data_IF_770754406265
#
_entry.id   IF_770754406265
#
_cell.length_a   1.000
_cell.length_b   1.000
_cell.length_c   1.000
_cell.angle_alpha   90.00
_cell.angle_beta   90.00
_cell.angle_gamma   90.00
#
_symmetry.space_group_name_H-M   'P 1'
#
loop_
_entity.id
_entity.type
_entity.pdbx_description
1 polymer ?
#
# COMPACT_ATOMS: atom_id res chain seq x y z
N UNK A 1 12.19 11.12 0.77
CA UNK A 1 13.36 11.71 -0.10
C UNK A 1 12.40 12.57 -0.76
N UNK A 2 12.90 13.46 -0.93
CA UNK A 2 12.43 15.28 -1.31
C UNK A 2 12.92 15.14 -2.89
N UNK A 3 13.54 14.60 -3.43
CA UNK A 3 13.96 14.44 -4.83
C UNK A 3 14.83 15.44 -5.55
N UNK A 4 14.67 16.14 -6.72
CA UNK A 4 15.68 16.96 -6.76
C UNK A 4 15.03 18.47 -6.56
N UNK A 5 15.69 19.21 -6.49
CA UNK A 5 15.18 20.68 -5.96
C UNK A 5 16.33 21.63 -6.38
N UNK A 6 15.86 22.85 -7.15
CA UNK A 6 16.62 23.49 -7.43
C UNK A 6 17.48 24.74 -6.16
N UNK A 7 18.94 25.19 -6.37
CA UNK A 7 19.21 25.57 -5.41
C UNK A 7 18.33 26.98 -5.69
N UNK A 8 18.25 27.65 -3.89
CA UNK A 8 17.11 28.71 -4.04
C UNK A 8 15.93 28.53 -3.72
N UNK A 9 15.14 27.34 -4.26
CA UNK A 9 14.21 27.08 -4.15
C UNK A 9 14.09 25.84 -2.78
N UNK A 10 12.97 25.96 -2.12
CA UNK A 10 12.44 25.09 -1.24
C UNK A 10 11.91 23.22 -2.29
N UNK A 11 11.79 22.73 -1.50
CA UNK A 11 10.63 21.33 -2.15
C UNK A 11 9.25 21.63 -1.37
N UNK A 12 8.50 20.45 -2.54
CA UNK A 12 7.47 20.28 -1.52
C UNK A 12 7.30 20.37 0.06
N UNK A 13 6.61 20.73 0.55
CA UNK A 13 6.40 20.29 2.75
C UNK A 13 5.97 18.79 2.53
N UNK A 14 6.67 17.82 3.28
CA UNK A 14 6.02 16.69 3.30
C UNK A 14 5.55 16.26 5.04
N UNK A 15 4.49 15.66 5.04
CA UNK A 15 3.99 15.41 6.17
C UNK A 15 4.50 13.92 6.85
N UNK A 16 4.93 14.26 8.25
CA UNK A 16 5.06 13.46 9.06
C UNK A 16 4.04 13.17 10.05
N UNK A 17 2.96 12.29 10.13
CA UNK A 17 2.54 11.90 11.08
C UNK A 17 2.99 10.64 12.40
N UNK A 18 2.85 11.31 13.09
CA UNK A 18 2.98 10.11 14.61
C UNK A 18 1.52 9.58 14.96
N UNK A 19 1.66 8.57 15.02
CA UNK A 19 0.31 7.62 15.52
C UNK A 19 0.78 6.88 16.45
N UNK A 20 -0.32 6.66 17.39
CA UNK A 20 -0.19 5.97 18.65
C UNK A 20 -1.20 4.58 18.62
N UNK A 21 -0.81 3.44 18.03
CA UNK A 21 -1.64 2.14 17.85
C UNK A 21 -1.76 1.21 19.36
N UNK A 22 -1.12 1.71 20.18
CA UNK A 22 -1.01 1.15 21.67
C UNK A 22 -2.46 1.52 21.93
N UNK A 23 -2.72 0.99 23.63
CA UNK A 23 -3.79 1.03 24.40
C UNK A 23 -3.20 1.85 25.64
N UNK A 24 -2.19 2.62 25.52
CA UNK A 24 -1.54 3.64 26.20
C UNK A 24 -1.20 4.95 25.66
N UNK A 25 -1.03 6.32 25.94
CA UNK A 25 -0.77 6.86 25.61
C UNK A 25 0.96 7.18 25.12
N UNK A 26 1.17 7.95 23.97
CA UNK A 26 2.49 7.56 23.55
C UNK A 26 3.05 9.24 24.16
N UNK A 27 4.56 9.18 24.88
CA UNK A 27 5.16 10.66 25.30
C UNK A 27 6.35 10.37 24.16
N UNK A 28 5.98 11.91 23.18
CA UNK A 28 6.96 12.23 22.18
C UNK A 28 7.93 13.05 22.82
N UNK A 29 8.75 12.92 22.98
CA UNK A 29 10.03 13.63 24.08
C UNK A 29 10.89 14.87 23.53
N UNK A 30 11.30 14.02 22.06
CA UNK A 30 12.23 14.61 20.93
C UNK A 30 11.66 14.54 19.44
N UNK A 31 11.83 15.39 18.45
CA UNK A 31 11.58 15.46 17.50
C UNK A 31 12.91 16.21 16.77
N UNK A 32 14.10 15.90 16.03
CA UNK A 32 15.07 16.35 15.76
C UNK A 32 15.68 15.82 14.04
N UNK A 33 16.63 16.69 13.84
CA UNK A 33 17.11 16.39 12.87
C UNK A 33 18.27 16.16 12.72
N UNK A 34 19.32 14.77 12.99
CA UNK A 34 20.64 14.21 12.80
C UNK A 34 21.12 13.92 11.69
N UNK A 35 22.48 14.50 12.28
CA UNK A 35 23.91 14.89 10.91
C UNK A 35 23.10 15.30 9.83
N UNK A 36 22.57 16.58 9.69
CA UNK A 36 21.75 17.00 8.89
C UNK A 36 22.69 18.90 8.59
N UNK A 37 23.20 18.85 7.50
CA UNK A 37 23.74 19.74 6.61
C UNK A 37 22.93 21.08 6.83
N UNK A 38 22.07 21.17 7.28
CA UNK A 38 21.02 22.31 7.44
C UNK A 38 20.13 22.61 6.75
N UNK A 39 20.04 21.97 5.94
CA UNK A 39 19.05 21.95 4.65
C UNK A 39 17.72 21.56 4.69
N UNK A 40 17.58 20.67 5.69
CA UNK A 40 16.60 19.89 5.84
C UNK A 40 15.97 20.18 7.30
N UNK A 41 14.42 21.35 6.36
CA UNK A 41 13.92 22.22 7.74
C UNK A 41 12.39 21.30 8.12
N UNK A 42 12.06 21.73 9.77
CA UNK A 42 11.53 21.23 10.52
C UNK A 42 10.51 22.26 10.31
N UNK A 43 8.77 22.18 10.42
CA UNK A 43 8.00 23.38 10.22
C UNK A 43 6.66 22.45 11.00
N UNK A 44 6.17 23.65 11.94
CA UNK A 44 4.78 23.09 12.65
C UNK A 44 4.62 22.29 13.65
N UNK A 45 6.19 22.45 14.45
CA UNK A 45 6.29 21.70 15.28
C UNK A 45 5.75 21.83 16.50
N UNK A 46 5.60 20.68 17.43
CA UNK A 46 4.35 21.13 18.72
C UNK A 46 5.48 21.50 19.95
N UNK A 47 5.07 21.88 21.22
CA UNK A 47 5.67 21.85 22.30
C UNK A 47 5.86 20.54 22.60
N UNK A 48 7.30 20.05 22.90
CA UNK A 48 7.26 18.86 23.76
C UNK A 48 7.90 18.84 25.29
N UNK A 49 7.58 18.02 25.88
CA UNK A 49 6.84 16.45 25.49
C UNK A 49 5.64 16.86 25.06
N UNK A 50 5.14 15.77 24.21
CA UNK A 50 3.79 15.97 23.41
C UNK A 50 3.07 14.57 24.10
N UNK A 51 2.02 14.37 24.39
CA UNK A 51 1.49 13.07 24.62
C UNK A 51 0.62 12.76 22.82
N UNK A 52 0.55 11.35 22.52
CA UNK A 52 -0.10 11.01 21.41
C UNK A 52 -0.85 10.03 21.69
N UNK A 53 -2.15 10.47 21.56
CA UNK A 53 -3.54 9.36 21.99
C UNK A 53 -3.58 8.31 20.70
N UNK A 54 -4.42 7.34 20.50
CA UNK A 54 -4.95 6.94 19.22
C UNK A 54 -6.15 7.74 18.39
N UNK A 55 -6.66 8.49 19.34
CA UNK A 55 -7.23 9.59 18.16
C UNK A 55 -6.80 11.37 18.24
N UNK A 56 -5.40 11.13 18.50
CA UNK A 56 -4.80 12.56 17.85
C UNK A 56 -3.20 12.10 17.77
N UNK A 57 -3.37 11.73 16.76
CA UNK A 57 -1.99 12.07 16.09
C UNK A 57 -1.63 13.38 15.94
N UNK A 58 -0.10 12.95 16.17
CA UNK A 58 0.76 14.50 15.95
C UNK A 58 1.24 14.60 14.39
N UNK A 59 1.10 15.54 13.77
CA UNK A 59 1.78 15.66 12.52
C UNK A 59 3.07 16.86 12.22
N UNK A 60 4.23 17.05 11.78
CA UNK A 60 5.04 17.66 11.71
C UNK A 60 5.08 17.69 9.97
N UNK A 61 5.58 18.75 9.72
CA UNK A 61 5.67 19.04 8.67
C UNK A 61 7.48 19.24 8.48
N UNK A 62 8.22 18.78 6.87
CA UNK A 62 9.65 18.64 6.71
C UNK A 62 9.56 19.08 5.10
N UNK A 63 10.67 19.95 4.91
CA UNK A 63 10.86 20.35 3.28
C UNK A 63 12.54 20.85 2.94
N UNK A 64 13.24 20.58 2.29
CA UNK A 64 13.95 20.63 2.04
C UNK A 64 14.76 21.66 1.01
N UNK A 65 15.90 22.44 1.50
CA UNK A 65 16.29 23.47 0.55
C UNK A 65 18.09 23.64 0.47
N UNK A 66 18.10 22.75 -0.51
CA UNK A 66 19.57 22.64 -1.05
C UNK A 66 20.34 24.54 -1.39
N UNK A 67 21.74 24.46 -0.64
CA UNK A 67 22.41 25.51 -0.33
C UNK A 67 23.67 25.05 -1.43
N UNK A 68 24.01 23.92 -1.56
CA UNK A 68 24.77 23.31 -3.01
C UNK A 68 24.01 22.17 -3.45
N UNK A 69 25.26 21.90 -4.50
CA UNK A 69 24.53 21.15 -5.90
C UNK A 69 24.98 19.80 -5.51
N UNK A 70 23.89 18.13 -5.77
CA UNK A 70 24.10 17.47 -4.67
C UNK A 70 23.40 16.43 -4.00
N UNK A 71 23.84 15.26 -3.73
CA UNK A 71 22.90 14.95 -2.92
C UNK A 71 22.93 15.18 -1.52
N UNK A 72 22.12 15.36 -0.38
CA UNK A 72 21.97 15.19 0.40
C UNK A 72 21.56 14.41 1.49
N UNK A 73 22.10 14.04 2.51
CA UNK A 73 20.99 12.92 3.43
C UNK A 73 21.18 13.31 5.08
N UNK A 74 20.26 12.75 5.68
CA UNK A 74 20.02 13.09 6.85
C UNK A 74 19.21 11.94 7.61
N UNK A 75 18.69 12.27 8.97
CA UNK A 75 17.79 11.46 9.76
C UNK A 75 16.87 12.36 10.89
N UNK A 76 15.51 12.30 10.59
CA UNK A 76 14.88 12.51 11.58
C UNK A 76 14.56 11.70 12.84
N UNK A 77 15.19 11.97 13.49
CA UNK A 77 14.78 10.98 14.75
C UNK A 77 13.62 11.55 15.92
N UNK A 78 12.64 10.53 16.04
CA UNK A 78 11.83 11.17 17.09
C UNK A 78 11.79 9.86 18.67
N UNK A 79 12.41 10.83 19.34
CA UNK A 79 12.23 9.83 20.67
C UNK A 79 10.43 9.56 20.97
N UNK A 80 10.39 8.54 22.30
CA UNK A 80 9.28 8.33 22.64
C UNK A 80 9.40 7.61 23.92
N UNK A 81 8.00 7.12 24.40
CA UNK A 81 7.67 6.58 25.44
C UNK A 81 8.11 4.85 24.86
N UNK A 82 8.00 4.59 23.77
CA UNK A 82 7.54 3.15 23.47
C UNK A 82 8.81 2.52 23.71
N UNK A 83 8.33 1.53 24.46
CA UNK A 83 9.17 0.56 25.14
C UNK A 83 9.53 -0.59 23.93
N UNK A 84 9.35 -0.57 22.89
CA UNK A 84 9.93 -1.36 22.10
C UNK A 84 10.91 -0.62 21.18
N UNK A 85 10.36 0.77 20.88
CA UNK A 85 10.86 1.52 19.47
C UNK A 85 11.18 2.68 20.59
N UNK A 86 11.73 2.80 21.51
CA UNK A 86 11.58 4.18 22.02
C UNK A 86 12.71 5.56 20.89
N UNK A 87 13.26 4.75 19.93
CA UNK A 87 14.23 5.85 18.87
C UNK A 87 13.48 5.55 17.63
N UNK A 88 12.83 6.01 17.47
CA UNK A 88 12.11 6.01 15.52
C UNK A 88 13.10 6.63 14.74
N UNK A 89 13.92 6.34 13.60
CA UNK A 89 14.45 7.27 12.87
C UNK A 89 13.49 7.07 11.26
N UNK A 90 13.63 8.79 10.84
CA UNK A 90 13.34 8.73 9.50
C UNK A 90 14.00 8.88 8.73
N UNK A 91 15.16 7.81 7.79
CA UNK A 91 15.75 8.43 7.11
C UNK A 91 14.85 9.49 6.00
N UNK A 92 15.81 10.90 5.69
CA UNK A 92 15.86 11.73 4.64
C UNK A 92 16.72 12.11 3.66
N UNK A 93 16.52 12.24 2.43
CA UNK A 93 17.12 12.17 1.43
C UNK A 93 16.85 13.54 0.16
N UNK A 94 17.32 14.43 -0.12
CA UNK A 94 17.56 15.61 -0.95
C UNK A 94 18.58 15.40 -2.44
N UNK A 95 18.28 16.26 -3.09
CA UNK A 95 19.51 16.45 -3.97
C UNK A 95 18.88 17.79 -4.85
N UNK A 96 20.20 18.72 -4.61
CA UNK A 96 20.71 20.05 -4.85
C UNK A 96 20.68 19.99 -6.52
N UNK A 97 19.97 20.92 -7.60
CA UNK A 97 20.01 20.82 -8.97
C UNK A 97 20.38 22.42 -9.34
N UNK A 98 20.51 23.02 -10.45
CA UNK A 98 20.85 24.36 -10.97
C UNK A 98 19.46 24.29 -11.87
N UNK A 99 18.79 23.53 -12.31
CA UNK A 99 17.94 23.09 -13.34
C UNK A 99 16.61 23.28 -12.63
N UNK A 100 15.81 24.17 -12.90
CA UNK A 100 14.18 24.36 -12.84
C UNK A 100 13.44 23.20 -14.18
N UNK A 101 14.29 22.88 -15.36
CA UNK A 101 13.45 21.98 -16.14
C UNK A 101 13.34 20.56 -16.03
N UNK A 102 12.58 19.58 -15.86
CA UNK A 102 12.52 18.48 -15.56
C UNK A 102 12.04 17.82 -16.86
N UNK A 103 12.52 16.30 -16.92
CA UNK A 103 12.26 15.19 -17.55
C UNK A 103 11.67 13.84 -17.36
N UNK A 104 10.47 13.44 -17.36
CA UNK A 104 10.33 12.46 -16.63
C UNK A 104 10.02 11.72 -17.59
N UNK A 105 10.57 10.53 -17.13
CA UNK A 105 10.16 9.45 -18.86
C UNK A 105 9.51 7.78 -18.20
N UNK A 106 8.82 7.41 -19.20
CA UNK A 106 7.93 5.77 -18.16
C UNK A 106 7.72 5.26 -19.97
N UNK A 107 7.31 3.88 -19.34
CA UNK A 107 7.18 2.68 -20.09
C UNK A 107 5.76 2.24 -19.83
N UNK A 108 5.34 1.98 -20.67
CA UNK A 108 3.57 1.68 -20.10
C UNK A 108 4.16 0.11 -20.26
N UNK A 109 3.98 -0.19 -19.25
CA UNK A 109 4.29 -2.10 -19.29
C UNK A 109 3.10 -2.74 -19.75
N UNK A 110 2.77 -4.04 -20.76
CA UNK A 110 2.10 -4.32 -20.11
C UNK A 110 2.55 -6.10 -19.11
N UNK A 111 1.55 -7.03 -18.63
CA UNK A 111 2.06 -7.91 -17.71
C UNK A 111 2.68 -7.25 -16.18
N UNK A 112 2.02 -6.65 -15.52
CA UNK A 112 2.56 -5.93 -14.93
C UNK A 112 2.59 -6.69 -13.36
N UNK A 113 3.47 -6.51 -12.38
CA UNK A 113 3.61 -7.32 -11.43
C UNK A 113 3.08 -6.79 -10.34
N UNK A 114 1.89 -8.25 -10.05
CA UNK A 114 0.40 -7.66 -9.04
C UNK A 114 0.95 -7.95 -7.71
N UNK A 115 1.16 -7.99 -6.52
CA UNK A 115 0.91 -8.70 -5.27
C UNK A 115 -0.45 -8.62 -4.90
N UNK A 116 -1.54 -9.59 -4.38
CA UNK A 116 -2.86 -9.55 -3.95
C UNK A 116 -3.07 -9.98 -2.42
N UNK A 117 -3.43 -8.87 -1.60
CA UNK A 117 -3.11 -9.70 -0.45
C UNK A 117 -5.38 -10.03 -0.31
N UNK A 118 -5.38 -10.89 -0.21
CA UNK A 118 -6.78 -11.40 0.61
C UNK A 118 -6.92 -11.51 1.79
N UNK A 119 -7.76 -10.77 2.65
CA UNK A 119 -8.14 -10.53 3.80
C UNK A 119 -9.74 -11.30 4.17
N UNK A 120 -9.49 -12.12 4.98
CA UNK A 120 -11.03 -13.09 4.78
C UNK A 120 -11.32 -13.55 6.16
N UNK A 121 -12.06 -12.84 6.44
CA UNK A 121 -13.18 -13.73 7.89
C UNK A 121 -13.41 -14.57 7.87
N UNK A 122 -12.98 -15.15 9.17
CA UNK A 122 -13.24 -16.83 9.37
C UNK A 122 -14.21 -16.85 10.69
N UNK A 123 -15.32 -16.11 10.86
CA UNK A 123 -16.21 -15.94 11.79
C UNK A 123 -17.50 -17.28 11.41
N UNK A 124 -17.91 -17.41 12.29
CA UNK A 124 -19.50 -18.76 11.83
C UNK A 124 -20.27 -18.27 10.97
N UNK A 125 -20.29 -17.29 9.95
CA UNK A 125 -21.45 -17.01 9.17
C UNK A 125 -20.82 -16.57 7.91
N UNK A 126 -19.52 -16.64 8.01
CA UNK A 126 -18.60 -16.27 6.56
C UNK A 126 -18.22 -17.59 5.61
N UNK A 127 -19.39 -18.74 5.59
CA UNK A 127 -19.40 -20.23 5.33
C UNK A 127 -19.89 -19.80 3.44
N UNK A 128 -20.59 -19.10 3.34
CA UNK A 128 -21.07 -18.81 1.84
C UNK A 128 -20.36 -17.90 1.38
N UNK A 129 -19.76 -16.94 1.70
CA UNK A 129 -18.92 -15.90 1.13
C UNK A 129 -17.69 -16.15 0.45
N UNK A 130 -17.02 -17.26 1.51
CA UNK A 130 -16.48 -18.09 1.20
C UNK A 130 -16.45 -18.96 0.17
N UNK A 131 -17.57 -19.21 0.23
CA UNK A 131 -17.95 -20.30 -1.23
C UNK A 131 -18.11 -19.33 -2.44
N UNK A 132 -18.98 -17.92 -2.45
CA UNK A 132 -19.17 -17.11 -3.36
C UNK A 132 -17.97 -16.83 -3.81
N UNK A 133 -16.78 -16.18 -3.13
CA UNK A 133 -15.33 -16.03 -3.59
C UNK A 133 -14.98 -17.28 -4.16
N UNK A 134 -14.62 -18.21 -3.45
CA UNK A 134 -13.72 -19.58 -4.01
C UNK A 134 -14.63 -19.68 -5.65
N UNK A 135 -16.33 -19.49 -5.73
CA UNK A 135 -16.62 -19.79 -6.73
C UNK A 135 -16.79 -18.78 -8.29
N UNK A 136 -16.42 -17.65 -8.02
CA UNK A 136 -16.62 -16.27 -8.68
C UNK A 136 -14.76 -16.49 -8.92
N UNK A 137 -13.94 -16.79 -8.87
CA UNK A 137 -12.64 -16.37 -8.79
C UNK A 137 -12.10 -16.16 -10.15
N UNK A 138 -12.67 -16.83 -10.58
CA UNK A 138 -12.43 -16.79 -12.35
C UNK A 138 -12.55 -15.83 -13.12
N UNK A 139 -13.27 -15.09 -12.81
CA UNK A 139 -13.59 -13.64 -12.94
C UNK A 139 -12.46 -12.97 -12.61
N UNK A 140 -11.52 -13.04 -11.65
CA UNK A 140 -10.48 -12.03 -11.35
C UNK A 140 -9.36 -12.48 -12.56
N UNK A 141 -9.12 -14.07 -12.34
CA UNK A 141 -8.23 -14.70 -13.27
C UNK A 141 -8.04 -14.51 -14.75
N UNK A 142 -9.43 -14.60 -15.61
CA UNK A 142 -9.64 -14.12 -16.54
C UNK A 142 -9.09 -12.33 -16.94
N UNK A 143 -8.78 -11.39 -15.93
CA UNK A 143 -8.38 -10.37 -16.39
C UNK A 143 -7.10 -9.95 -16.01
N UNK A 144 -6.56 -11.69 -15.34
CA UNK A 144 -4.73 -11.40 -15.15
C UNK A 144 -4.58 -12.29 -16.65
N UNK A 145 -5.03 -13.02 -17.25
CA UNK A 145 -4.83 -13.84 -18.08
C UNK A 145 -4.97 -13.04 -19.63
N UNK A 146 -6.01 -11.96 -19.56
CA UNK A 146 -6.02 -10.82 -21.24
C UNK A 146 -4.60 -10.17 -20.57
N UNK A 147 -4.09 -9.71 -19.65
CA UNK A 147 -2.99 -8.99 -19.76
C UNK A 147 -1.48 -9.67 -19.55
N UNK A 148 -1.43 -10.61 -19.27
CA UNK A 148 -0.18 -11.64 -19.10
C UNK A 148 0.55 -11.24 -17.98
N UNK A 149 -0.03 -10.81 -16.87
CA UNK A 149 0.19 -9.95 -15.62
C UNK A 149 0.87 -11.21 -14.50
N UNK A 150 2.13 -11.31 -14.30
CA UNK A 150 2.83 -11.71 -13.14
C UNK A 150 2.78 -11.22 -11.60
N UNK A 151 1.45 -12.41 -11.65
CA UNK A 151 0.76 -11.71 -10.19
C UNK A 151 1.22 -13.00 -8.82
N UNK A 152 1.26 -12.93 -7.82
CA UNK A 152 1.28 -13.52 -6.26
C UNK A 152 -0.17 -12.86 -5.91
N UNK A 153 -0.83 -14.26 -4.89
CA UNK A 153 -1.79 -14.01 -4.00
C UNK A 153 -1.44 -14.58 -2.71
N UNK A 154 -1.51 -13.73 -1.76
CA UNK A 154 -1.49 -14.28 -0.47
C UNK A 154 -3.10 -14.14 -0.19
N UNK A 155 -3.27 -14.97 1.26
CA UNK A 155 -4.06 -15.05 2.07
C UNK A 155 -4.21 -14.99 3.31
N UNK A 156 -4.93 -14.60 4.47
CA UNK A 156 -5.01 -14.24 5.97
C UNK A 156 -5.75 -13.91 6.42
N UNK A 157 -6.03 -14.49 7.64
CA UNK A 157 -7.49 -13.83 8.20
C UNK A 157 -7.01 -12.51 9.34
N UNK A 158 -8.47 -11.91 9.62
CA UNK A 158 -8.68 -11.36 10.20
C UNK A 158 -8.21 -11.03 11.74
N UNK A 159 -7.73 -12.33 11.86
CA UNK A 159 -7.34 -12.66 13.72
C UNK A 159 -6.17 -11.88 14.14
N UNK A 160 -6.01 -11.16 14.96
CA UNK A 160 -4.92 -10.28 15.11
C UNK A 160 -5.08 -10.26 16.94
N UNK A 161 -5.17 -11.62 17.53
CA UNK A 161 -4.87 -12.12 19.01
C UNK A 161 -3.35 -12.17 19.12
N UNK A 162 -3.05 -11.53 20.58
CA UNK A 162 -1.51 -11.69 20.51
C UNK A 162 -1.04 -13.39 20.63
N UNK A 163 -1.86 -14.52 21.78
CA UNK A 163 -1.20 -15.51 21.39
C UNK A 163 -1.93 -16.33 20.19
N UNK A 164 -2.08 -15.76 19.18
CA UNK A 164 -2.97 -16.68 17.92
C UNK A 164 -1.37 -16.33 17.54
N UNK A 165 -0.21 -17.53 16.76
CA UNK A 165 0.26 -18.06 16.26
C UNK A 165 0.37 -17.64 14.77
N UNK A 166 -0.79 -17.62 14.19
CA UNK A 166 -0.85 -17.78 13.10
C UNK A 166 -1.41 -15.44 12.51
N UNK A 167 -1.33 -14.92 13.25
CA UNK A 167 -1.79 -13.51 13.24
C UNK A 167 -1.09 -12.70 12.36
N UNK A 168 -1.39 -13.02 11.13
CA UNK A 168 -1.18 -12.15 9.56
C UNK A 168 0.16 -12.81 9.28
N UNK A 169 0.26 -14.38 9.10
CA UNK A 169 0.79 -15.62 8.50
C UNK A 169 0.00 -15.35 7.39
N UNK A 170 0.47 -15.90 5.98
CA UNK A 170 -0.49 -16.52 4.90
C UNK A 170 -0.97 -17.72 5.07
N UNK A 171 -1.72 -17.83 4.62
CA UNK A 171 -2.60 -19.34 4.45
C UNK A 171 -2.31 -20.47 3.33
N UNK A 172 -2.46 -21.24 3.66
CA UNK A 172 -2.42 -22.53 2.68
C UNK A 172 -1.09 -23.25 2.22
N UNK A 173 -1.03 -24.11 1.52
CA UNK A 173 0.33 -24.69 0.94
C UNK A 173 0.30 -24.57 0.00
N UNK A 174 0.59 -23.96 -1.41
CA UNK A 174 1.30 -22.41 -1.34
C UNK A 174 1.17 -21.70 -0.18
N UNK A 175 2.05 -21.04 0.41
CA UNK A 175 1.62 -19.81 1.40
C UNK A 175 1.60 -18.70 0.33
N UNK A 176 2.47 -19.00 -0.89
CA UNK A 176 2.03 -17.76 -1.42
C UNK A 176 1.42 -18.55 -2.98
N UNK A 177 0.20 -18.04 -3.82
CA UNK A 177 0.08 -18.44 -5.32
C UNK A 177 0.67 -17.99 -5.82
N UNK A 178 1.35 -18.53 -6.91
CA UNK A 178 2.10 -17.61 -7.75
C UNK A 178 1.89 -18.54 -9.29
N UNK A 179 2.02 -17.55 -10.32
CA UNK A 179 1.59 -18.46 -11.74
C UNK A 179 3.01 -19.43 -11.90
N UNK A 180 2.94 -20.19 -12.15
CA UNK A 180 3.81 -21.03 -13.07
C UNK A 180 4.92 -20.38 -14.49
N UNK A 181 5.96 -21.43 -14.29
CA UNK A 181 6.42 -21.34 -15.45
C UNK A 181 6.74 -22.18 -16.48
N UNK A 182 6.25 -22.77 -17.57
CA UNK A 182 5.02 -21.53 -17.96
C UNK A 182 3.25 -21.59 -17.12
N UNK A 183 2.94 -20.74 -17.84
CA UNK A 183 1.82 -20.35 -16.96
C UNK A 183 0.55 -21.03 -16.72
N UNK A 184 0.54 -21.52 -15.78
CA UNK A 184 -0.75 -22.36 -15.55
C UNK A 184 -1.92 -21.92 -14.23
N UNK A 185 -2.60 -21.52 -15.20
CA UNK A 185 -3.89 -20.61 -14.22
C UNK A 185 -4.67 -21.57 -13.68
N UNK A 186 -4.95 -22.69 -14.01
CA UNK A 186 -5.84 -23.82 -13.21
C UNK A 186 -5.20 -24.91 -12.04
N UNK A 187 -3.72 -24.63 -12.06
CA UNK A 187 -3.28 -24.62 -10.64
C UNK A 187 -3.36 -23.28 -9.56
N UNK A 188 -2.98 -22.20 -9.84
CA UNK A 188 -3.37 -21.11 -9.37
C UNK A 188 -5.40 -21.18 -8.69
N UNK A 189 -5.95 -21.69 -9.95
CA UNK A 189 -7.21 -21.58 -9.48
C UNK A 189 -7.93 -22.85 -8.41
N UNK A 190 -6.54 -23.35 -8.50
CA UNK A 190 -7.30 -24.88 -7.47
C UNK A 190 -6.93 -24.57 -6.12
N UNK A 191 -5.53 -24.14 -6.18
CA UNK A 191 -4.75 -23.06 -5.01
C UNK A 191 -5.07 -22.26 -4.46
N UNK A 192 -6.04 -21.53 -5.03
CA UNK A 192 -7.01 -20.09 -4.64
C UNK A 192 -8.03 -21.31 -4.06
N UNK A 193 -9.26 -21.58 -4.61
CA UNK A 193 -10.10 -22.39 -3.75
C UNK A 193 -10.14 -23.14 -3.16
N UNK A 194 -9.24 -23.65 -2.41
CA UNK A 194 -8.78 -24.72 -1.38
C UNK A 194 -8.17 -23.30 -0.29
N UNK A 195 -7.22 -22.65 -0.74
CA UNK A 195 -6.64 -21.50 0.34
C UNK A 195 -7.78 -20.29 1.12
N UNK A 196 -8.72 -20.22 -0.16
CA UNK A 196 -9.72 -19.38 0.68
C UNK A 196 -10.87 -19.83 1.54
N UNK A 197 -10.90 -20.99 1.46
CA UNK A 197 -11.89 -21.59 2.51
C UNK A 197 -10.75 -22.06 4.03
N UNK A 198 -10.53 -20.78 4.60
CA UNK A 198 -9.74 -20.72 6.06
C UNK A 198 -10.58 -20.44 7.19
N UNK A 199 -11.82 -21.32 6.96
CA UNK A 199 -12.60 -22.35 8.04
C UNK A 199 -13.63 -20.88 8.50
N UNK A 200 -14.78 -21.54 9.31
CA UNK A 200 -15.39 -20.80 10.20
C UNK A 200 -15.56 -21.01 11.65
N UNK A 201 -14.14 -21.62 12.15
CA UNK A 201 -14.07 -22.06 13.50
C UNK A 201 -14.37 -20.88 14.36
N UNK A 202 -13.47 -19.63 14.17
CA UNK A 202 -13.52 -18.85 14.97
C UNK A 202 -14.42 -18.31 15.70
N UNK A 203 -14.55 -18.45 16.72
CA UNK A 203 -15.20 -16.86 17.55
C UNK A 203 -14.96 -15.90 18.61
N UNK A 204 -13.38 -15.78 18.24
CA UNK A 204 -12.53 -15.05 18.83
C UNK A 204 -13.35 -14.01 18.86
N UNK A 205 -13.47 -12.95 19.87
CA UNK A 205 -14.17 -11.37 19.79
C UNK A 205 -13.67 -10.01 18.76
N UNK A 206 -12.48 -10.09 17.99
CA UNK A 206 -11.84 -8.98 17.29
C UNK A 206 -11.65 -9.39 16.37
N UNK A 207 -12.23 -9.06 15.47
CA UNK A 207 -12.32 -8.85 13.53
C UNK A 207 -11.47 -7.95 13.22
N UNK A 208 -10.16 -8.00 13.18
CA UNK A 208 -9.22 -6.48 12.67
C UNK A 208 -8.94 -6.94 11.25
N UNK A 209 -9.28 -6.54 10.21
CA UNK A 209 -9.08 -7.03 8.79
C UNK A 209 -7.98 -5.86 8.13
N UNK A 210 -7.86 -4.69 9.16
CA UNK A 210 -7.12 -3.74 8.69
C UNK A 210 -5.73 -3.98 9.52
N UNK A 211 -5.99 -4.18 10.30
CA UNK A 211 -4.49 -4.04 11.62
C UNK A 211 -3.60 -6.01 10.78
N UNK A 212 -4.78 -6.78 10.52
CA UNK A 212 -4.09 -8.15 9.48
C UNK A 212 -3.76 -7.96 8.53
N UNK A 213 -4.36 -7.26 7.69
CA UNK A 213 -3.21 -6.79 6.05
C UNK A 213 -1.90 -5.65 6.72
N UNK A 214 -1.89 -5.24 7.34
CA UNK A 214 -0.71 -4.31 8.26
C UNK A 214 0.10 -5.05 8.89
N UNK A 215 -0.10 -6.01 9.46
CA UNK A 215 1.16 -7.12 10.05
C UNK A 215 1.35 -8.32 8.87
N UNK A 216 0.21 -8.58 8.13
CA UNK A 216 1.20 -9.67 6.89
C UNK A 216 2.12 -9.02 5.94
N UNK A 217 1.94 -7.30 6.05
CA UNK A 217 2.86 -6.44 5.34
C UNK A 217 4.02 -5.96 5.62
N UNK A 218 4.12 -6.28 6.65
CA UNK A 218 4.91 -5.70 7.94
C UNK A 218 6.47 -6.63 8.36
N UNK A 219 7.41 -6.09 8.73
CA UNK A 219 8.77 -6.68 9.59
C UNK A 219 7.85 -7.00 10.52
N UNK A 220 8.37 -7.96 11.32
CA UNK A 220 9.09 -9.32 11.00
C UNK A 220 8.79 -10.41 9.69
N UNK A 221 7.15 -10.39 9.49
CA UNK A 221 6.78 -11.04 8.71
C UNK A 221 6.87 -10.99 7.53
N UNK A 222 7.34 -10.00 6.39
CA UNK A 222 7.88 -9.71 5.23
C UNK A 222 9.52 -9.57 5.29
N UNK A 223 10.30 -10.14 6.31
CA UNK A 223 11.35 -9.65 6.21
C UNK A 223 12.03 -10.78 5.41
N UNK A 224 13.42 -10.12 4.55
CA UNK A 224 13.71 -11.01 3.40
C UNK A 224 15.18 -10.87 3.91
N UNK A 225 15.98 -11.60 4.47
CA UNK A 225 17.28 -11.42 4.87
C UNK A 225 18.48 -11.57 3.97
N UNK A 226 18.05 -12.27 2.42
CA UNK A 226 19.00 -12.69 1.66
C UNK A 226 19.95 -13.80 2.24
N UNK A 227 19.47 -13.82 3.54
CA UNK A 227 20.64 -15.37 3.97
C UNK A 227 20.40 -17.02 4.12
N UNK A 228 21.11 -17.76 3.20
CA UNK A 228 21.26 -19.26 3.27
C UNK A 228 20.67 -19.98 4.15
N UNK A 229 19.74 -20.84 4.01
CA UNK A 229 19.64 -21.55 5.35
C UNK A 229 19.51 -22.85 5.09
N UNK A 230 19.26 -24.29 5.59
CA UNK A 230 18.50 -25.49 5.55
C UNK A 230 17.51 -25.74 6.63
N UNK A 231 17.71 -25.08 7.96
CA UNK A 231 16.53 -25.33 8.93
C UNK A 231 16.46 -23.98 9.37
N UNK A 232 15.08 -23.72 10.23
CA UNK A 232 15.14 -22.52 11.40
C UNK A 232 15.88 -22.22 11.92
N UNK A 233 16.76 -23.12 12.86
CA UNK A 233 18.21 -23.13 13.83
C UNK A 233 19.27 -22.02 12.73
N UNK A 234 19.42 -22.04 11.68
CA UNK A 234 20.43 -21.44 11.04
C UNK A 234 20.15 -20.19 10.56
N UNK A 235 18.90 -19.46 11.48
CA UNK A 235 18.58 -18.50 11.26
C UNK A 235 18.71 -17.57 12.36
N UNK A 236 18.77 -15.92 12.51
CA UNK A 236 19.70 -15.04 13.22
C UNK A 236 18.08 -14.56 14.26
N UNK A 237 17.62 -14.61 15.63
CA UNK A 237 16.48 -14.03 16.17
C UNK A 237 15.19 -15.00 15.88
N UNK A 238 14.43 -14.40 15.35
CA UNK A 238 12.86 -14.98 15.26
C UNK A 238 12.75 -15.26 14.06
N UNK A 239 13.39 -15.16 13.54
CA UNK A 239 13.76 -16.08 11.53
C UNK A 239 13.48 -17.04 11.52
N UNK A 240 12.57 -17.26 10.09
CA UNK A 240 12.32 -18.96 9.64
C UNK A 240 13.06 -18.70 8.54
N UNK A 241 13.88 -20.34 8.37
CA UNK A 241 14.40 -20.67 6.74
C UNK A 241 12.78 -21.05 5.75
N UNK A 242 12.92 -19.95 5.70
CA UNK A 242 11.47 -20.05 4.40
C UNK A 242 12.08 -20.05 2.87
N UNK A 243 12.07 -21.43 2.34
CA UNK A 243 12.09 -21.42 0.65
C UNK A 243 14.10 -21.69 0.92
N UNK A 244 14.59 -22.11 1.98
CA UNK A 244 16.07 -21.86 2.12
C UNK A 244 16.74 -20.59 2.19
N UNK A 245 16.08 -19.65 2.42
CA UNK A 245 16.46 -18.29 3.08
C UNK A 245 15.82 -17.95 4.28
N UNK A 246 16.76 -17.50 5.04
CA UNK A 246 15.91 -16.68 6.62
C UNK A 246 14.99 -15.57 6.14
N UNK A 247 14.45 -15.46 7.10
CA UNK A 247 13.23 -14.45 6.57
C UNK A 247 12.18 -14.55 7.42
N UNK A 248 10.66 -13.56 7.95
CA UNK A 248 9.93 -13.89 8.23
C UNK A 248 8.66 -14.77 7.10
N UNK A 249 7.75 -15.31 7.80
CA UNK A 249 6.84 -16.08 6.97
C UNK A 249 5.83 -16.09 6.09
N UNK A 250 5.86 -14.43 6.05
CA UNK A 250 5.00 -14.15 4.54
C UNK A 250 6.67 -13.74 3.36
N UNK A 251 7.84 -13.83 3.82
CA UNK A 251 8.59 -13.31 3.16
C UNK A 251 8.58 -13.76 1.70
N UNK A 252 8.80 -12.37 0.87
CA UNK A 252 8.73 -12.69 -1.05
C UNK A 252 7.97 -12.31 -1.53
N UNK A 253 6.50 -12.54 -0.56
CA UNK A 253 5.15 -12.10 -0.87
C UNK A 253 4.90 -10.65 -1.51
N UNK A 254 5.18 -9.50 -0.53
CA UNK A 254 5.82 -8.09 -1.47
C UNK A 254 6.65 -8.13 -1.87
N UNK A 255 6.95 -7.57 -3.38
CA UNK A 255 7.98 -7.26 -4.36
C UNK A 255 7.52 -5.66 -4.28
N UNK A 256 8.86 -5.09 -4.45
CA UNK A 256 9.21 -3.09 -4.18
C UNK A 256 8.93 -3.08 -5.99
N UNK A 257 8.92 -4.16 -7.11
CA UNK A 257 8.38 -3.65 -8.51
C UNK A 257 7.01 -3.73 -8.48
N UNK A 258 6.28 -4.42 -7.47
CA UNK A 258 4.59 -5.00 -8.02
C UNK A 258 3.71 -3.48 -7.33
N UNK A 259 2.32 -3.69 -8.00
CA UNK A 259 1.58 -3.27 -7.66
C UNK A 259 0.87 -3.88 -6.34
N UNK A 260 0.20 -3.17 -5.16
CA UNK A 260 -0.27 -4.31 -4.35
C UNK A 260 -1.77 -3.97 -4.25
N UNK A 261 -3.05 -5.09 -4.37
CA UNK A 261 -3.78 -4.54 -4.18
C UNK A 261 -4.30 -5.67 -2.26
N UNK A 262 -5.20 -5.00 -2.08
CA UNK A 262 -5.18 -5.48 -1.16
C UNK A 262 -7.06 -5.81 -1.05
N UNK A 263 -7.31 -7.34 -0.68
CA UNK A 263 -8.89 -7.52 -0.50
C UNK A 263 -9.56 -7.68 0.42
N UNK A 264 -10.00 -6.90 1.49
CA UNK A 264 -10.65 -7.49 2.44
C UNK A 264 -12.31 -7.80 2.45
N UNK A 265 -13.19 -9.04 3.37
CA UNK A 265 -14.24 -9.31 3.09
C UNK A 265 -14.09 -9.67 4.59
N UNK A 266 -16.03 -9.32 4.84
CA UNK A 266 -15.77 -9.91 6.31
C UNK A 266 -17.13 -8.75 6.54
N UNK A 267 -18.06 -9.46 6.94
CA UNK A 267 -19.84 -9.51 7.88
C UNK A 267 -20.07 -8.64 8.99
N UNK A 268 -18.96 -8.51 9.61
CA UNK A 268 -18.59 -7.23 10.70
C UNK A 268 -17.69 -6.05 10.88
N UNK A 269 -17.87 -5.35 11.61
CA UNK A 269 -16.80 -3.60 11.37
C UNK A 269 -15.98 -3.89 11.94
N UNK A 270 -14.75 -3.33 11.45
CA UNK A 270 -12.80 -3.70 11.58
C UNK A 270 -12.97 -2.88 13.18
N UNK A 271 -12.58 -4.34 13.73
CA UNK A 271 -12.14 -3.65 15.19
C UNK A 271 -10.61 -3.28 15.23
N UNK A 272 -10.16 -3.20 14.41
CA UNK A 272 -8.58 -2.79 14.17
C UNK A 272 -8.21 -1.39 15.20
N UNK A 273 -7.40 -1.67 16.25
CA UNK A 273 -6.89 -0.74 16.85
C UNK A 273 -6.46 0.75 16.72
N UNK A 274 -6.20 0.76 15.60
CA UNK A 274 -5.41 2.51 15.05
C UNK A 274 -6.70 3.07 14.24
N UNK A 275 -6.79 4.14 14.48
CA UNK A 275 -8.13 4.99 13.38
C UNK A 275 -8.07 4.53 11.59
N UNK A 276 -8.76 4.93 11.31
CA UNK A 276 -8.67 4.80 9.57
C UNK A 276 -7.36 5.44 8.98
N UNK A 277 -7.28 6.96 9.36
CA UNK A 277 -6.39 7.56 8.78
C UNK A 277 -4.91 6.92 9.04
N UNK A 278 -4.68 6.12 9.99
CA UNK A 278 -3.38 5.17 10.01
C UNK A 278 -3.46 4.27 9.21
N UNK A 279 -4.24 3.49 9.03
CA UNK A 279 -4.00 2.39 7.60
C UNK A 279 -4.28 2.80 6.39
N UNK A 280 -4.83 3.69 6.25
CA UNK A 280 -4.72 4.87 4.55
C UNK A 280 -3.36 5.37 4.93
N UNK A 281 -3.06 6.77 5.52
CA UNK A 281 -1.18 6.57 5.44
C UNK A 281 -0.59 5.39 5.65
N UNK A 282 -0.25 4.70 6.48
CA UNK A 282 0.73 3.39 6.31
C UNK A 282 0.05 2.60 4.91
N UNK A 283 -0.72 2.16 4.61
CA UNK A 283 -0.88 1.56 3.43
C UNK A 283 -0.27 2.47 2.45
N UNK A 284 -0.63 3.72 2.07
CA UNK A 284 -0.07 4.41 0.97
C UNK A 284 1.25 4.44 0.56
N UNK A 285 2.00 4.52 1.95
CA UNK A 285 3.56 4.73 2.43
C UNK A 285 4.08 3.14 1.42
N UNK A 286 3.60 2.13 1.58
CA UNK A 286 3.58 0.84 1.21
C UNK A 286 4.49 1.05 -0.11
N UNK A 287 3.85 1.42 -0.95
CA UNK A 287 4.39 1.74 -2.44
C UNK A 287 4.91 3.26 -2.69
N UNK A 288 5.22 3.69 -1.62
CA UNK A 288 5.21 5.40 -1.06
C UNK A 288 3.51 6.05 -1.26
N UNK A 289 3.55 7.20 -0.78
CA UNK A 289 2.84 7.41 -0.21
C UNK A 289 1.92 8.43 -1.57
N UNK A 290 2.65 9.04 -2.61
CA UNK A 290 1.94 9.32 -3.63
C UNK A 290 2.06 8.40 -4.90
N UNK A 291 1.94 7.39 -4.88
CA UNK A 291 1.83 6.22 -5.56
C UNK A 291 0.53 5.84 -5.63
N UNK A 292 -0.30 6.58 -5.74
CA UNK A 292 -1.94 5.98 -5.53
C UNK A 292 -2.27 4.86 -6.38
N UNK A 293 -1.74 5.02 -7.72
CA UNK A 293 -1.89 3.81 -8.54
C UNK A 293 -1.46 2.26 -8.08
N UNK A 294 -0.40 2.26 -7.32
CA UNK A 294 0.45 1.10 -7.14
C UNK A 294 -0.12 0.51 -5.68
N UNK A 295 -0.76 0.89 -4.87
CA UNK A 295 -1.65 0.61 -4.01
C UNK A 295 -2.96 0.95 -3.75
N UNK A 296 -4.19 0.12 -3.81
CA UNK A 296 -5.38 -0.25 -3.07
C UNK A 296 -5.94 -0.73 -2.38
N UNK A 297 -6.79 -0.70 -1.48
CA UNK A 297 -7.40 -1.51 -0.12
C UNK A 297 -9.51 -1.40 -1.01
N UNK A 298 -9.26 -2.88 -1.73
CA UNK A 298 -10.67 -3.18 -2.20
C UNK A 298 -11.81 -3.87 -0.76
N UNK A 299 -12.89 -3.77 -0.97
CA UNK A 299 -13.44 -4.42 0.29
C UNK A 299 -14.66 -5.16 -0.34
N UNK A 300 -15.37 -6.06 0.40
CA UNK A 300 -16.55 -6.94 0.24
C UNK A 300 -16.98 -6.64 2.09
N UNK A 301 -18.31 -6.22 2.11
CA UNK A 301 -18.50 -5.73 3.61
C UNK A 301 -19.80 -5.59 3.58
N UNK A 302 -20.66 -5.29 4.91
CA UNK A 302 -22.09 -4.80 4.89
C UNK A 302 -22.20 -3.60 4.45
N UNK A 303 -22.93 -2.82 3.87
CA UNK A 303 -23.02 -1.61 3.28
C UNK A 303 -23.53 -0.47 4.28
N UNK A 304 -23.66 0.65 3.73
CA UNK A 304 -24.04 1.62 4.67
C UNK A 304 -25.45 0.85 5.64
N UNK A 305 -25.62 0.73 6.62
CA UNK A 305 -26.39 0.13 7.53
C UNK A 305 -26.72 -1.38 7.50
N UNK A 306 -25.70 -1.89 7.13
CA UNK A 306 -25.99 -3.15 6.96
C UNK A 306 -26.82 -3.71 5.97
N UNK A 307 -26.84 -5.23 5.79
CA UNK A 307 -27.48 -5.65 5.07
C UNK A 307 -28.19 -7.48 5.67
N UNK A 308 -29.48 -7.83 5.35
CA UNK A 308 -29.73 -8.62 5.41
C UNK A 308 -30.89 -9.53 4.26
N UNK A 309 -30.31 -10.73 3.82
CA UNK A 309 -31.41 -10.82 2.35
C UNK A 309 -30.97 -12.50 2.69
N UNK A 310 -31.42 -12.76 1.30
CA UNK A 310 -31.14 -14.80 1.18
C UNK A 310 -29.89 -15.07 0.87
N UNK A 311 -28.62 -14.18 0.64
CA UNK A 311 -27.11 -14.43 -0.04
C UNK A 311 -26.23 -13.65 1.33
N UNK A 312 -26.84 -13.32 2.74
CA UNK A 312 -25.99 -13.53 3.53
C UNK A 312 -26.66 -12.36 4.93
N UNK A 313 -25.83 -11.98 6.13
CA UNK A 313 -26.40 -10.89 6.62
C UNK A 313 -25.01 -10.36 7.08
N UNK A 314 -24.90 -9.01 7.22
CA UNK A 314 -23.97 -8.49 7.60
C UNK A 314 -24.12 -6.51 8.11
N UNK A 315 -23.01 -6.36 8.94
CA UNK A 315 -22.78 -5.15 10.31
C UNK A 315 -22.29 -4.07 8.80
N UNK A 316 -22.37 -3.04 9.26
CA UNK A 316 -22.22 -2.16 8.35
C UNK A 316 -20.40 -1.88 8.80
N UNK A 317 -19.83 -2.61 7.64
CA UNK A 317 -18.56 -1.99 7.55
C UNK A 317 -17.28 -0.78 6.93
N UNK A 318 -18.11 0.10 8.20
CA UNK A 318 -17.86 1.55 8.36
C UNK A 318 -16.33 1.72 7.47
N UNK A 319 -15.30 1.55 8.86
CA UNK A 319 -14.12 1.61 8.64
C UNK A 319 -13.26 1.18 7.14
N UNK A 320 -13.70 -0.04 6.74
CA UNK A 320 -13.49 -0.77 5.81
C UNK A 320 -13.48 0.36 4.43
N UNK A 321 -15.30 1.10 4.24
CA UNK A 321 -15.30 1.73 3.17
C UNK A 321 -14.50 2.96 3.30
N UNK A 322 -14.29 3.73 4.57
CA UNK A 322 -13.83 4.61 4.45
C UNK A 322 -11.89 4.90 4.15
N UNK A 323 -11.43 3.67 4.21
CA UNK A 323 -10.07 3.35 3.95
C UNK A 323 -10.13 2.91 2.47
N UNK A 324 -10.99 1.97 1.66
CA UNK A 324 -11.13 1.57 0.40
C UNK A 324 -11.42 3.14 -0.50
N UNK A 325 -12.13 4.16 0.17
CA UNK A 325 -12.54 4.70 -0.57
C UNK A 325 -11.47 5.96 -0.69
N UNK A 326 -11.08 6.08 0.54
CA UNK A 326 -9.41 6.92 0.81
C UNK A 326 -8.01 6.27 -0.34
N UNK A 327 -7.79 4.85 -0.39
CA UNK A 327 -7.22 4.29 -1.22
C UNK A 327 -7.61 4.32 -2.45
N UNK A 328 -8.25 4.68 -3.21
CA UNK A 328 -9.44 4.94 -4.60
C UNK A 328 -9.58 3.37 -5.39
N UNK A 329 -9.74 2.64 -3.97
CA UNK A 329 -9.87 1.19 -4.20
C UNK A 329 -11.59 0.58 -4.25
N UNK A 330 -11.80 -0.73 -4.34
CA UNK A 330 -13.40 -0.57 -4.66
C UNK A 330 -14.51 -0.82 -2.94
N UNK A 331 -15.57 -0.18 -3.48
CA UNK A 331 -16.93 -1.36 -2.38
C UNK A 331 -17.57 -2.00 -2.90
N UNK A 332 -17.78 -2.91 -2.33
CA UNK A 332 -18.94 -3.98 -2.75
C UNK A 332 -19.46 -4.22 -1.36
N UNK A 333 -21.15 -4.66 -1.60
CA UNK A 333 -22.31 -5.60 -0.63
C UNK A 333 -21.61 -6.71 -0.20
N UNK A 334 -21.14 -7.12 0.62
CA UNK A 334 -20.97 -8.81 0.94
C UNK A 334 -22.36 -9.55 1.04
N UNK A 335 -23.36 -8.94 0.95
CA UNK A 335 -24.83 -9.77 0.97
C UNK A 335 -25.00 -10.25 -1.05
N UNK A 336 -24.01 -9.62 -1.63
CA UNK A 336 -23.99 -9.16 -3.12
C UNK A 336 -24.49 -10.91 -3.65
N UNK A 337 -25.40 -11.65 -5.02
CA UNK A 337 -25.74 -12.95 -5.14
C UNK A 337 -24.54 -13.53 -5.38
N UNK A 338 -23.69 -12.41 -6.23
CA UNK A 338 -22.02 -13.02 -6.90
C UNK A 338 -21.35 -11.97 -6.86
N UNK A 339 -20.11 -12.44 -6.19
CA UNK A 339 -19.04 -11.88 -6.55
C UNK A 339 -18.17 -11.34 -7.87
N UNK A 340 -18.50 -11.80 -9.31
CA UNK A 340 -18.16 -11.98 -10.06
C UNK A 340 -17.22 -10.61 -10.84
N UNK A 341 -18.64 -9.63 -10.39
CA UNK A 341 -18.60 -8.52 -10.95
C UNK A 341 -17.44 -7.64 -10.34
N UNK A 342 -17.10 -7.48 -9.27
CA UNK A 342 -16.30 -7.20 -7.91
C UNK A 342 -15.20 -7.29 -8.14
N UNK A 343 -15.10 -8.86 -8.54
CA UNK A 343 -13.50 -9.71 -8.65
C UNK A 343 -12.97 -8.90 -10.33
N UNK A 344 -14.20 -8.60 -10.91
CA UNK A 344 -13.89 -8.25 -12.50
C UNK A 344 -13.36 -6.54 -12.43
N UNK A 345 -13.62 -6.02 -11.34
CA UNK A 345 -13.27 -4.44 -11.29
C UNK A 345 -11.63 -4.48 -10.85
N UNK A 346 -11.35 -5.30 -9.99
CA UNK A 346 -10.63 -5.84 -8.90
C UNK A 346 -9.41 -6.17 -10.28
N UNK A 347 -9.79 -7.15 -10.63
CA UNK A 347 -8.86 -7.59 -11.95
C UNK A 347 -8.55 -6.05 -13.08
N UNK A 348 -9.57 -6.08 -13.64
CA UNK A 348 -9.04 -4.68 -14.44
C UNK A 348 -8.11 -3.76 -13.87
N UNK A 349 -8.38 -2.89 -12.10
CA UNK A 349 -7.65 -2.40 -12.02
C UNK A 349 -6.49 -2.46 -11.62
N UNK A 350 -6.15 -4.02 -11.11
CA UNK A 350 -4.73 -4.58 -10.48
C UNK A 350 -3.90 -4.80 -11.84
N UNK A 351 -4.80 -5.55 -12.68
CA UNK A 351 -3.54 -6.14 -13.94
C UNK A 351 -3.65 -4.66 -15.31
N UNK A 352 -5.34 -4.11 -15.05
CA UNK A 352 -4.87 -2.93 -16.38
C UNK A 352 -3.64 -2.39 -16.86
N UNK A 353 -3.95 -1.25 -17.89
CA UNK A 353 -2.65 -0.38 -17.98
C UNK A 353 -2.80 0.50 -17.13
N UNK A 354 -1.67 1.00 -17.13
CA UNK A 354 -1.72 2.69 -16.19
C UNK A 354 -2.25 3.46 -16.78
N UNK A 355 -2.73 3.94 -15.78
CA UNK A 355 -3.45 5.96 -16.95
C UNK A 355 -3.28 6.31 -15.80
N UNK A 356 -2.13 6.88 -14.97
CA UNK A 356 -1.79 7.40 -14.00
C UNK A 356 -0.35 7.51 -13.75
N UNK A 357 0.36 8.70 -14.38
CA UNK A 357 2.30 8.28 -13.86
C UNK A 357 2.69 9.48 -13.16
N UNK A 358 3.13 9.25 -12.39
CA UNK A 358 3.49 10.19 -11.34
C UNK A 358 4.80 10.93 -11.59
N UNK A 359 4.68 12.29 -11.60
CA UNK A 359 6.22 13.38 -11.32
C UNK A 359 6.79 13.14 -10.39
N UNK A 360 7.99 13.25 -11.00
CA UNK A 360 9.65 13.42 -9.74
C UNK A 360 9.62 14.79 -9.14
N UNK A 361 9.20 15.42 -10.16
CA UNK A 361 8.90 16.94 -9.11
C UNK A 361 7.44 17.73 -9.27
N UNK A 362 7.74 18.80 -8.41
CA UNK A 362 5.57 19.14 -8.63
C UNK A 362 6.17 20.11 -9.83
N UNK A 363 4.96 20.31 -10.75
CA UNK A 363 5.31 21.00 -11.39
C UNK A 363 5.06 22.48 -11.58
N UNK A 364 5.26 23.21 -12.20
CA UNK A 364 4.52 24.29 -12.91
C UNK A 364 3.32 24.14 -13.97
N UNK A 365 1.91 23.94 -13.45
CA UNK A 365 1.36 23.16 -14.24
C UNK A 365 0.56 23.18 -15.38
N UNK A 366 0.55 25.19 -15.98
CA UNK A 366 1.04 25.61 -17.21
C UNK A 366 2.19 25.46 -18.26
N UNK A 367 2.89 25.01 -17.75
CA UNK A 367 4.42 24.28 -18.61
C UNK A 367 4.27 22.81 -18.88
N UNK A 368 3.25 21.92 -18.53
CA UNK A 368 3.54 20.76 -18.64
C UNK A 368 3.58 20.29 -20.41
N UNK A 369 4.09 19.69 -20.52
CA UNK A 369 3.38 19.12 -21.69
C UNK A 369 4.04 17.60 -22.02
N UNK A 370 3.01 16.50 -22.34
CA UNK A 370 3.10 15.28 -22.65
C UNK A 370 3.30 15.15 -23.63
N UNK A 371 4.13 13.95 -24.03
CA UNK A 371 4.33 13.19 -25.27
C UNK A 371 4.24 11.73 -25.08
N UNK A 372 3.44 11.07 -25.92
CA UNK A 372 3.51 9.41 -26.32
C UNK A 372 4.46 9.04 -27.84
N UNK A 373 5.43 8.09 -27.60
CA UNK A 373 6.57 7.91 -28.51
C UNK A 373 6.94 9.24 -29.04
N UNK A 374 7.24 9.98 -28.67
CA UNK A 374 7.68 11.50 -29.15
C UNK A 374 6.20 12.32 -29.98
N UNK A 375 5.28 12.05 -29.76
CA UNK A 375 4.29 12.77 -30.63
C UNK A 375 3.38 13.49 -29.07
N UNK A 376 3.57 15.14 -29.01
CA UNK A 376 2.90 15.83 -27.91
C UNK A 376 1.99 15.44 -28.20
N UNK A 377 0.61 15.35 -26.79
CA UNK A 377 -0.74 15.35 -26.83
C UNK A 377 -0.96 16.32 -26.40
N UNK A 378 -1.53 17.05 -26.93
CA UNK A 378 -2.00 18.21 -26.40
C UNK A 378 -3.74 18.14 -25.76
N UNK A 379 -4.28 16.94 -25.92
CA UNK A 379 -5.56 16.71 -24.90
C UNK A 379 -5.52 15.35 -24.71
N UNK A 380 -6.18 14.70 -24.00
CA UNK A 380 -6.71 13.52 -23.71
C UNK A 380 -5.99 13.41 -22.07
N UNK A 381 -5.35 13.49 -21.57
CA UNK A 381 -4.69 14.05 -20.46
C UNK A 381 -5.47 14.87 -19.86
N UNK A 382 -4.79 14.66 -18.05
CA UNK A 382 -5.17 15.72 -17.12
C UNK A 382 -4.13 15.85 -16.31
N UNK A 383 -3.90 17.49 -15.40
CA UNK A 383 -2.89 17.45 -14.04
C UNK A 383 -3.79 17.23 -13.24
N UNK A 384 -3.31 16.00 -12.19
CA UNK A 384 -3.83 16.23 -10.72
C UNK A 384 -2.87 16.70 -10.06
N UNK A 385 -2.76 17.56 -8.97
CA UNK A 385 -2.64 17.90 -8.66
C UNK A 385 -2.39 17.21 -6.36
N UNK A 386 -3.14 17.02 -6.49
CA UNK A 386 -3.39 16.29 -5.13
C UNK A 386 -2.35 14.98 -5.16
N UNK A 387 -2.36 14.02 -5.92
CA UNK A 387 -1.23 13.23 -6.49
C UNK A 387 0.04 13.53 -7.23
N UNK A 388 0.24 14.26 -7.22
CA UNK A 388 1.47 15.13 -8.41
C UNK A 388 1.34 14.12 -9.49
N UNK A 389 0.85 14.12 -10.88
CA UNK A 389 0.56 13.25 -11.77
C UNK A 389 -0.21 13.44 -12.88
N UNK A 390 0.29 13.00 -13.99
CA UNK A 390 -0.79 12.84 -14.85
C UNK A 390 -1.71 11.44 -15.25
N UNK A 391 -3.33 11.93 -15.45
CA UNK A 391 -3.95 10.99 -15.68
C UNK A 391 -4.67 10.94 -16.85
N UNK A 392 -4.21 9.95 -17.90
CA UNK A 392 -4.90 9.66 -18.95
C UNK A 392 -6.02 9.40 -19.51
N UNK A 393 -6.98 9.96 -19.79
CA UNK A 393 -8.82 9.29 -20.57
C UNK A 393 -8.57 7.94 -20.87
N UNK A 394 -9.14 7.46 -20.84
CA UNK A 394 -9.88 5.88 -20.81
C UNK A 394 -9.58 5.51 -22.31
N UNK A 395 -9.69 6.35 -23.09
CA UNK A 395 -9.40 6.14 -24.66
C UNK A 395 -8.15 6.39 -25.43
N UNK A 396 -7.48 7.37 -24.53
CA UNK A 396 -5.99 7.79 -25.06
C UNK A 396 -5.20 7.28 -24.01
N UNK A 397 -5.14 5.92 -22.98
CA UNK A 397 -3.99 5.32 -22.69
C UNK A 397 -3.15 4.98 -23.21
N UNK A 398 -1.57 5.10 -22.96
CA UNK A 398 -0.50 4.70 -23.69
C UNK A 398 -1.05 3.41 -23.73
N UNK A 399 -0.79 2.44 -24.58
CA UNK A 399 -0.84 1.28 -25.17
C UNK A 399 0.75 0.68 -24.59
N UNK A 400 0.91 -0.95 -24.49
CA UNK A 400 1.56 -1.56 -23.88
C UNK A 400 3.14 -1.17 -24.62
N UNK A 401 4.20 -0.68 -23.88
CA UNK A 401 5.25 -0.81 -24.75
C UNK A 401 5.41 0.69 -25.08
N UNK A 402 4.56 1.76 -25.19
CA UNK A 402 4.51 3.07 -25.69
C UNK A 402 5.41 3.90 -24.75
N UNK A 403 6.00 4.56 -25.26
CA UNK A 403 7.72 5.61 -24.07
C UNK A 403 6.36 6.83 -23.72
N UNK A 404 5.96 7.16 -22.53
CA UNK A 404 5.47 8.35 -22.17
C UNK A 404 6.76 9.54 -21.63
N UNK A 405 6.56 10.58 -22.03
CA UNK A 405 7.73 11.60 -21.68
C UNK A 405 7.44 12.63 -21.44
N UNK A 406 7.76 13.23 -20.17
CA UNK A 406 6.75 14.40 -19.24
C UNK A 406 7.41 15.52 -19.39
N UNK A 407 7.83 16.74 -19.93
CA UNK A 407 8.60 17.79 -19.66
C UNK A 407 7.79 18.81 -19.14
N UNK A 408 8.51 19.57 -18.08
CA UNK A 408 8.05 20.91 -16.91
C UNK A 408 8.94 21.52 -16.70
N UNK A 409 8.39 23.03 -16.24
CA UNK A 409 9.33 23.54 -15.03
C UNK A 409 9.17 23.29 -14.02
N UNK A 410 9.89 22.67 -12.93
CA UNK A 410 9.37 22.31 -11.51
C UNK A 410 9.43 23.79 -10.89
N UNK A 411 8.46 23.39 -9.46
CA UNK A 411 7.80 24.74 -9.24
C UNK A 411 8.80 24.92 -7.98
N UNK A 412 9.00 26.46 -7.88
CA UNK A 412 10.00 27.02 -7.00
C UNK A 412 9.42 27.11 -5.83
N UNK A 413 9.27 26.37 -4.47
CA UNK A 413 8.67 26.41 -3.25
C UNK A 413 9.36 27.47 -2.66
N UNK A 414 8.82 28.50 -1.56
CA UNK A 414 9.22 29.15 -0.38
C UNK A 414 8.29 29.57 0.61
N UNK A 415 8.85 29.21 1.48
CA UNK A 415 8.74 29.36 3.28
C UNK A 415 9.14 30.43 3.70
N UNK A 416 7.91 31.05 4.38
CA UNK A 416 8.35 32.40 5.20
C UNK A 416 8.68 31.93 6.78
#
# INVERSE_FOLDING_TARGET
>A
DFGLVRVGCASQQRKVTIYNTGTAPLEVTKIEPQNCPGEFKLFNLPILPIEVTNTQPVTIEVYYEPTDLGTDTCNLLIQSSDQNNANFVIPMKGEGTDSDFQVDEFVQLSGQKVDILFVVDNSGSMGEEQDNLSANFDALIKEAKKWNSDFQLGIVTVEIEENNSNRGKLRGDPRIIKLGTPPDYTVVESQFKSTIKVGTGYSGAQEAGLEAARIALTPPLITDTGLSCAQDADCPGADLCVQNICGGYNRGFLREDASLEIVIISDEEDQSPGGTDFYIDFFKNIKGYQNDGLMHVSVIVGPKGGCTNEFGSAEYGKRYIEVANATNGDVESICSPTFSQTLEKIGNRAFGLKVQFFLTRAPVESTIKVFVDNVQKSSGWTFAADSNSIIFDQANVPQANQKIRVEYTAMCFQYN
#
